data_IF_986448486041
#
_entry.id   IF_986448486041
#
_cell.length_a   1.000
_cell.length_b   1.000
_cell.length_c   1.000
_cell.angle_alpha   90.00
_cell.angle_beta   90.00
_cell.angle_gamma   90.00
#
_symmetry.space_group_name_H-M   'P 1'
#
loop_
_entity.id
_entity.type
_entity.pdbx_description
1 polymer ?
#
# COMPACT_ATOMS: atom_id res chain seq x y z
N UNK A 1 1.85 -22.39 8.84
CA UNK A 1 0.22 -21.90 9.07
C UNK A 1 -0.20 -21.81 7.75
N UNK A 2 -0.46 -22.20 6.62
CA UNK A 2 -1.44 -21.85 5.43
C UNK A 2 -2.56 -20.88 5.47
N UNK A 3 -2.64 -19.32 5.90
CA UNK A 3 -3.36 -18.92 5.72
C UNK A 3 -4.22 -18.92 4.49
N UNK A 4 -5.80 -19.69 4.38
CA UNK A 4 -6.13 -19.43 3.29
C UNK A 4 -6.90 -18.03 2.68
N UNK A 5 -6.54 -17.66 1.49
CA UNK A 5 -6.81 -16.54 1.70
C UNK A 5 -8.08 -16.56 0.46
N UNK A 6 -9.08 -16.01 0.47
CA UNK A 6 -10.25 -15.96 -1.22
C UNK A 6 -9.88 -14.98 -1.85
N UNK A 7 -9.80 -15.26 -3.15
CA UNK A 7 -9.68 -14.79 -4.62
C UNK A 7 -10.23 -13.72 -4.58
N UNK A 8 -9.42 -12.67 -4.64
CA UNK A 8 -9.79 -11.19 -5.07
C UNK A 8 -9.35 -10.81 -6.30
N UNK A 9 -10.05 -9.54 -6.94
CA UNK A 9 -9.68 -9.09 -8.36
C UNK A 9 -9.14 -8.17 -8.71
N UNK A 10 -8.76 -7.57 -7.00
CA UNK A 10 -7.85 -6.15 -7.28
C UNK A 10 -6.54 -6.68 -5.33
N UNK A 11 -5.51 -6.45 -5.44
CA UNK A 11 -4.51 -6.91 -4.91
C UNK A 11 -3.95 -5.50 -4.43
N UNK A 12 -3.53 -4.64 -3.19
CA UNK A 12 -3.25 -3.55 -2.90
C UNK A 12 -1.89 -3.93 -1.58
N UNK A 13 -0.44 -3.53 -2.18
CA UNK A 13 0.64 -3.53 -1.69
C UNK A 13 0.59 -2.67 -0.44
N UNK A 14 0.39 -2.64 0.43
CA UNK A 14 0.95 -1.23 1.40
C UNK A 14 2.09 -1.40 2.46
N UNK A 15 3.11 -0.60 2.35
CA UNK A 15 3.86 -0.34 3.14
C UNK A 15 3.56 -0.07 4.79
N UNK A 16 2.82 0.58 5.13
CA UNK A 16 2.44 1.24 6.48
C UNK A 16 0.47 0.59 6.21
N UNK A 17 0.36 1.06 8.17
CA UNK A 17 -0.72 0.43 7.80
C UNK A 17 -2.21 2.19 7.59
N UNK A 18 -1.77 2.74 6.47
CA UNK A 18 -2.43 3.35 6.21
C UNK A 18 -2.28 3.95 4.78
N UNK A 19 -0.99 3.52 4.07
CA UNK A 19 -0.70 3.88 2.73
C UNK A 19 -1.56 3.51 1.67
N UNK A 20 -1.81 2.56 1.33
CA UNK A 20 -2.93 1.61 0.56
C UNK A 20 -4.19 2.69 0.46
N UNK A 21 -4.63 3.29 1.66
CA UNK A 21 -6.23 4.06 1.21
C UNK A 21 -5.89 5.55 1.17
N UNK A 22 -4.49 6.04 1.36
CA UNK A 22 -3.81 6.98 1.50
C UNK A 22 -3.83 6.88 -0.35
N UNK A 23 -2.87 6.16 -1.17
CA UNK A 23 -2.87 6.16 -2.26
C UNK A 23 -3.88 5.83 -3.47
N UNK A 24 -4.52 4.44 -3.23
CA UNK A 24 -5.25 4.10 -3.54
C UNK A 24 -6.75 3.76 -3.37
N UNK A 25 -6.97 4.53 -2.03
CA UNK A 25 -8.39 4.52 -1.96
C UNK A 25 -9.83 4.60 -2.13
N UNK A 26 -9.91 5.39 -3.82
CA UNK A 26 -10.84 5.57 -4.59
C UNK A 26 -10.79 4.40 -5.07
N UNK A 27 -10.02 3.69 -5.58
CA UNK A 27 -9.65 2.16 -6.36
C UNK A 27 -10.24 0.86 -5.57
N UNK A 28 -9.60 0.54 -4.09
CA UNK A 28 -10.23 0.13 -3.36
C UNK A 28 -11.61 0.22 -3.03
N UNK A 29 -12.33 1.33 -2.85
CA UNK A 29 -13.86 1.47 -2.49
C UNK A 29 -14.67 1.13 -4.25
N UNK A 30 -13.85 1.09 -5.44
CA UNK A 30 -14.37 0.75 -6.70
C UNK A 30 -14.41 -0.52 -7.04
N UNK A 31 -13.28 -1.78 -5.86
CA UNK A 31 -13.79 -2.83 -5.92
C UNK A 31 -13.89 -3.63 -4.46
N UNK A 32 -15.20 -3.71 -4.60
CA UNK A 32 -14.96 -4.65 -3.16
C UNK A 32 -14.84 -5.90 -3.07
N UNK A 33 -13.99 -6.11 -2.03
CA UNK A 33 -13.67 -7.54 -1.48
C UNK A 33 -12.30 -7.25 -2.10
N UNK A 34 -11.59 -5.89 -2.39
CA UNK A 34 -10.20 -6.14 -2.79
C UNK A 34 -9.71 -6.66 -1.57
N UNK A 35 -8.33 -6.90 -1.31
CA UNK A 35 -7.22 -7.56 -0.71
C UNK A 35 -6.19 -6.40 -0.48
N UNK A 36 -6.26 -5.70 0.64
CA UNK A 36 -5.25 -5.03 0.78
C UNK A 36 -3.80 -5.36 1.65
N UNK A 37 -2.48 -5.71 1.63
CA UNK A 37 -1.67 -6.45 2.20
C UNK A 37 -0.60 -5.19 2.36
N UNK A 38 -0.69 -5.44 4.25
CA UNK A 38 0.37 -4.32 4.52
C UNK A 38 1.48 -4.98 5.40
N UNK A 39 2.68 -4.67 4.93
CA UNK A 39 3.98 -5.45 4.96
C UNK A 39 4.59 -5.32 6.88
N UNK A 40 4.53 -4.08 6.62
CA UNK A 40 5.18 -3.28 8.22
C UNK A 40 4.16 -3.32 9.10
N UNK A 41 3.15 -4.39 9.37
CA UNK A 41 2.40 -4.45 10.38
C UNK A 41 2.72 -5.10 11.56
N UNK A 42 3.70 -5.48 11.63
CA UNK A 42 4.29 -6.39 13.05
C UNK A 42 4.62 -5.42 14.24
N UNK A 43 4.88 -6.03 15.49
CA UNK A 43 5.15 -5.51 16.86
C UNK A 43 6.52 -5.93 16.87
N UNK A 44 7.62 -4.95 17.38
CA UNK A 44 9.15 -4.80 17.59
C UNK A 44 8.51 -5.89 19.37
N UNK A 45 9.73 -6.43 19.31
CA UNK A 45 9.96 -7.52 20.74
C UNK A 45 9.98 -6.28 21.92
N UNK A 46 10.73 -5.66 21.87
CA UNK A 46 10.28 -4.76 22.82
C UNK A 46 9.40 -3.26 22.58
N UNK A 47 8.34 -4.23 23.09
CA UNK A 47 6.39 -3.53 23.05
C UNK A 47 6.65 -1.95 23.45
N UNK A 48 7.47 -2.20 24.56
CA UNK A 48 7.58 -0.69 25.88
C UNK A 48 8.22 0.52 24.81
N UNK A 49 9.01 0.10 23.96
CA UNK A 49 10.00 1.29 22.89
C UNK A 49 9.18 2.02 22.35
N UNK A 50 9.58 3.32 22.14
CA UNK A 50 8.75 4.35 21.79
C UNK A 50 9.51 5.50 20.82
N UNK A 51 9.05 5.96 19.92
CA UNK A 51 9.70 6.03 19.06
C UNK A 51 9.36 7.78 19.00
N UNK A 52 9.69 8.78 18.00
CA UNK A 52 9.10 10.09 17.86
C UNK A 52 8.11 10.35 17.42
N UNK A 53 7.66 9.52 16.59
CA UNK A 53 6.58 9.13 15.25
C UNK A 53 5.45 8.51 16.06
N UNK A 54 5.84 7.58 17.29
CA UNK A 54 4.82 7.50 18.50
C UNK A 54 4.34 8.48 19.74
N UNK A 55 4.82 9.33 19.42
CA UNK A 55 4.52 10.76 20.75
C UNK A 55 3.53 11.52 19.53
N UNK A 56 3.92 11.69 18.26
CA UNK A 56 3.64 12.64 17.50
C UNK A 56 1.58 11.95 17.67
N UNK A 57 1.51 10.11 17.02
CA UNK A 57 0.61 9.54 17.25
C UNK A 57 -0.26 9.88 18.45
N UNK A 58 0.68 10.28 19.50
CA UNK A 58 -0.21 10.19 20.60
C UNK A 58 0.02 8.88 21.71
N UNK A 59 1.02 7.69 21.24
CA UNK A 59 0.66 6.68 21.64
C UNK A 59 2.12 6.65 22.51
N UNK A 60 1.78 5.78 23.96
CA UNK A 60 3.22 5.89 24.95
C UNK A 60 4.36 4.79 24.69
N UNK A 61 3.77 3.80 23.68
CA UNK A 61 4.60 2.36 23.32
C UNK A 61 4.45 2.13 22.12
N UNK A 62 5.28 1.28 21.61
CA UNK A 62 5.11 0.47 20.12
C UNK A 62 3.76 -0.61 20.08
N UNK A 63 4.12 -1.31 21.44
CA UNK A 63 2.40 -2.28 21.07
C UNK A 63 1.49 -1.64 21.25
N UNK A 64 1.25 -0.46 22.32
CA UNK A 64 -0.18 0.40 21.47
C UNK A 64 -0.64 0.74 20.35
N UNK A 65 0.50 1.17 20.00
CA UNK A 65 0.48 1.97 18.55
C UNK A 65 0.71 1.11 17.46
N UNK A 66 1.14 -0.39 18.03
CA UNK A 66 0.32 -1.32 16.68
C UNK A 66 -0.88 -2.17 16.98
N UNK A 67 -1.53 -1.79 17.76
CA UNK A 67 -2.59 -2.35 17.86
C UNK A 67 -3.52 -1.28 17.69
N UNK A 68 -3.71 0.18 17.96
CA UNK A 68 -4.49 1.16 17.25
C UNK A 68 -4.26 1.00 15.92
N UNK A 69 -3.18 0.81 15.41
CA UNK A 69 -3.03 1.55 14.09
C UNK A 69 -3.62 -0.05 13.16
N UNK A 70 -3.32 -0.93 13.52
CA UNK A 70 -4.64 -2.34 13.01
C UNK A 70 -5.68 -2.24 13.04
N UNK A 71 -6.38 -1.25 13.96
CA UNK A 71 -7.57 -1.12 14.60
C UNK A 71 -8.18 0.29 13.93
N UNK A 72 -7.86 0.79 13.36
CA UNK A 72 -7.89 2.34 12.58
C UNK A 72 -7.94 1.46 11.54
N UNK A 73 -6.60 0.97 10.81
CA UNK A 73 -6.51 -0.20 9.37
C UNK A 73 -8.04 -0.79 8.87
N UNK A 74 -8.47 -1.95 9.97
CA UNK A 74 -9.31 -2.58 9.83
C UNK A 74 -10.84 -1.79 9.48
N UNK A 75 -10.92 -0.59 10.39
CA UNK A 75 -11.71 0.01 10.43
C UNK A 75 -12.22 1.06 8.98
N UNK A 76 -10.70 1.48 8.69
CA UNK A 76 -11.02 1.86 7.13
C UNK A 76 -11.03 1.02 6.19
N UNK A 77 -10.65 0.13 6.17
CA UNK A 77 -10.74 -1.17 5.23
C UNK A 77 -12.32 -1.62 5.16
N UNK A 78 -12.61 -1.63 6.14
CA UNK A 78 -14.21 -1.30 6.34
C UNK A 78 -14.98 -0.66 5.60
N UNK A 79 -15.08 0.83 5.99
CA UNK A 79 -15.59 1.65 4.84
C UNK A 79 -15.25 1.46 3.37
N UNK A 80 -14.42 0.90 3.08
CA UNK A 80 -14.46 0.29 1.48
C UNK A 80 -14.76 -0.73 1.14
N UNK A 81 -15.47 -1.93 1.98
CA UNK A 81 -15.40 -2.98 2.05
C UNK A 81 -14.27 -4.21 1.31
N UNK A 82 -12.99 -3.45 2.40
CA UNK A 82 -11.97 -3.89 1.69
C UNK A 82 -11.61 -5.29 2.70
N UNK A 83 -10.79 -6.20 2.54
CA UNK A 83 -10.11 -7.26 3.29
C UNK A 83 -8.32 -6.61 4.10
N UNK A 84 -8.03 -6.79 4.91
CA UNK A 84 -6.82 -6.49 5.30
C UNK A 84 -6.10 -7.60 5.51
N UNK A 85 -4.70 -8.02 5.13
CA UNK A 85 -4.20 -9.29 5.40
C UNK A 85 -2.45 -8.14 5.84
N UNK A 86 -2.27 -8.86 7.30
CA UNK A 86 -1.16 -8.07 7.54
C UNK A 86 0.06 -8.78 7.70
N UNK A 87 0.97 -8.42 7.49
CA UNK A 87 2.05 -9.36 7.83
C UNK A 87 3.10 -8.85 8.94
N UNK A 88 3.24 -9.33 9.35
CA UNK A 88 4.57 -9.24 10.84
C UNK A 88 5.36 -8.73 10.77
N UNK A 89 6.01 -7.55 9.72
CA UNK A 89 7.00 -7.53 9.21
C UNK A 89 7.22 -5.97 10.52
N UNK A 90 8.53 -6.16 10.38
CA UNK A 90 8.96 -4.32 11.39
C UNK A 90 9.07 -3.40 10.89
N UNK A 91 8.53 -2.17 10.71
CA UNK A 91 9.15 -1.50 10.02
C UNK A 91 10.41 -0.56 10.58
N UNK A 92 10.88 0.68 9.52
CA UNK A 92 12.54 1.13 10.22
C UNK A 92 11.85 1.57 11.70
N UNK A 93 11.23 2.54 12.12
CA UNK A 93 10.65 3.04 13.42
C UNK A 93 11.34 2.13 14.62
N UNK A 94 11.14 1.10 14.34
CA UNK A 94 11.24 -0.09 15.51
C UNK A 94 12.13 -0.58 15.22
N UNK A 95 13.31 -0.54 14.42
CA UNK A 95 15.19 -1.38 14.30
C UNK A 95 14.25 -2.61 13.21
N UNK A 96 13.96 -2.50 11.90
CA UNK A 96 13.51 -3.17 10.73
C UNK A 96 14.47 -4.50 11.25
N UNK A 97 13.50 -5.37 10.43
CA UNK A 97 13.98 -6.79 9.86
C UNK A 97 14.29 -6.35 8.37
N UNK A 98 15.32 -6.47 8.43
CA UNK A 98 15.81 -5.98 6.43
C UNK A 98 15.28 -7.24 5.09
N UNK A 99 15.24 -8.07 5.40
CA UNK A 99 14.85 -8.84 4.47
C UNK A 99 14.08 -9.06 3.42
N UNK A 100 14.43 -8.10 2.52
CA UNK A 100 13.46 -7.82 1.41
C UNK A 100 13.07 -9.18 0.62
N UNK A 101 14.17 -9.60 0.38
CA UNK A 101 13.65 -11.25 -0.36
C UNK A 101 12.77 -12.32 0.53
N UNK A 102 13.07 -12.02 1.97
CA UNK A 102 11.57 -12.68 2.75
C UNK A 102 10.59 -12.21 2.29
N UNK A 103 10.25 -10.99 2.44
CA UNK A 103 9.14 -10.10 1.82
C UNK A 103 8.78 -10.05 0.33
N UNK A 104 9.66 -10.67 -0.76
CA UNK A 104 8.61 -10.87 -1.33
C UNK A 104 8.74 -12.43 -1.62
N UNK A 105 8.96 -12.92 -1.32
CA UNK A 105 8.64 -14.38 -0.99
C UNK A 105 7.80 -14.75 -0.58
N UNK A 106 6.85 -13.53 0.79
CA UNK A 106 5.73 -13.87 0.93
C UNK A 106 4.48 -13.63 0.40
N UNK A 107 4.96 -11.92 -0.63
CA UNK A 107 4.26 -11.91 -1.14
C UNK A 107 4.37 -12.42 -2.74
N UNK A 108 4.41 -13.34 -3.07
CA UNK A 108 4.43 -14.37 -3.75
C UNK A 108 3.76 -15.56 -3.54
N UNK A 109 3.80 -15.92 -2.01
CA UNK A 109 2.20 -17.04 -1.33
C UNK A 109 0.86 -16.42 -1.81
N UNK A 110 1.28 -14.85 -1.28
CA UNK A 110 0.15 -14.07 -0.98
C UNK A 110 -0.79 -13.90 -2.07
N UNK A 111 0.10 -13.83 -3.22
CA UNK A 111 -0.54 -13.26 -4.60
C UNK A 111 -0.80 -14.94 -5.61
N UNK A 112 -0.26 -16.13 -5.07
CA UNK A 112 -0.79 -17.34 -6.06
C UNK A 112 -1.96 -17.50 -5.06
N UNK A 113 -1.83 -17.36 -3.92
CA UNK A 113 -3.21 -17.73 -2.85
C UNK A 113 -4.25 -16.85 -3.28
N UNK A 114 -4.26 -15.50 -3.31
CA UNK A 114 -5.45 -14.75 -3.46
C UNK A 114 -5.77 -14.31 -4.98
N UNK A 115 -5.03 -14.87 -6.10
CA UNK A 115 -5.06 -15.10 -7.49
C UNK A 115 -5.90 -13.62 -8.16
N UNK A 116 -5.08 -12.18 -7.56
CA UNK A 116 -6.09 -11.60 -8.29
C UNK A 116 -5.53 -11.18 -9.94
N UNK A 117 -6.36 -10.66 -10.52
CA UNK A 117 -6.15 -10.02 -12.09
C UNK A 117 -5.42 -8.73 -11.98
N UNK A 118 -5.67 -7.78 -10.93
CA UNK A 118 -4.41 -6.91 -10.46
C UNK A 118 -4.40 -6.83 -9.72
N UNK A 119 -2.54 -5.98 -9.32
CA UNK A 119 -1.68 -5.66 -8.01
C UNK A 119 -1.44 -4.23 -8.36
N UNK A 120 -1.45 -3.46 -7.33
CA UNK A 120 -0.83 -2.27 -7.22
C UNK A 120 0.34 -2.42 -6.14
N UNK A 121 1.40 -1.68 -6.32
CA UNK A 121 2.93 -1.63 -5.29
C UNK A 121 3.10 -0.25 -4.98
N UNK A 122 3.40 0.42 -4.02
CA UNK A 122 4.24 1.52 -3.64
C UNK A 122 5.19 1.66 -4.44
N UNK A 123 5.07 3.59 -4.74
CA UNK A 123 6.16 3.75 -5.99
C UNK A 123 7.49 4.01 -4.87
N UNK A 124 7.70 3.75 -3.43
CA UNK A 124 8.83 3.74 -2.44
C UNK A 124 9.60 5.01 -2.48
N UNK A 125 8.76 6.45 -2.92
CA UNK A 125 9.60 7.49 -2.87
C UNK A 125 10.13 8.31 -1.58
N UNK A 126 10.09 8.04 -0.26
CA UNK A 126 10.91 8.56 0.34
C UNK A 126 11.55 7.50 1.73
N UNK A 127 10.40 6.29 2.27
CA UNK A 127 11.08 5.93 3.42
C UNK A 127 11.65 4.50 3.23
N UNK A 128 12.59 4.20 4.05
CA UNK A 128 13.33 3.09 3.85
C UNK A 128 12.16 1.67 3.68
N UNK A 129 11.36 1.90 3.99
CA UNK A 129 10.68 0.85 4.18
C UNK A 129 9.61 0.72 2.54
N UNK A 130 9.14 1.81 2.60
CA UNK A 130 7.84 1.89 1.15
C UNK A 130 9.65 1.48 0.31
N UNK A 131 10.47 2.05 0.16
CA UNK A 131 11.80 1.64 -0.99
C UNK A 131 11.61 0.20 -0.96
N UNK A 132 11.73 -0.63 0.44
CA UNK A 132 11.91 -2.20 0.37
C UNK A 132 10.37 -2.64 0.40
N UNK A 133 9.38 -2.50 0.47
CA UNK A 133 8.07 -2.79 0.13
C UNK A 133 7.82 -2.51 -1.21
N UNK A 134 8.32 -1.54 -2.13
CA UNK A 134 8.79 -1.60 -3.71
C UNK A 134 9.74 -2.28 -4.06
N UNK A 135 10.73 -2.64 -3.44
CA UNK A 135 12.07 -3.69 -4.21
C UNK A 135 11.11 -5.29 -3.68
N UNK A 136 10.74 -5.70 -2.84
CA UNK A 136 9.93 -6.67 -2.46
C UNK A 136 9.02 -6.85 -3.56
N UNK A 137 7.72 -6.04 -3.79
CA UNK A 137 6.80 -6.16 -4.70
C UNK A 137 7.65 -6.37 -6.13
N UNK A 138 8.37 -5.43 -6.68
CA UNK A 138 8.96 -5.93 -8.28
C UNK A 138 9.66 -7.14 -8.09
N UNK A 139 10.61 -7.74 -6.80
CA UNK A 139 10.57 -8.93 -6.85
C UNK A 139 9.85 -9.91 -6.93
N UNK A 140 9.00 -9.86 -6.32
CA UNK A 140 7.33 -10.79 -6.66
C UNK A 140 7.16 -10.66 -7.74
N UNK A 141 6.64 -9.18 -8.84
CA UNK A 141 6.44 -9.92 -9.57
C UNK A 141 7.34 -10.49 -10.61
N UNK A 142 8.35 -10.01 -10.74
CA UNK A 142 9.47 -10.56 -12.03
C UNK A 142 9.39 -12.20 -12.07
N UNK A 143 9.35 -12.87 -10.08
CA UNK A 143 9.19 -14.49 -9.88
C UNK A 143 8.08 -14.89 -10.49
N UNK A 144 6.71 -14.10 -10.39
CA UNK A 144 5.72 -14.64 -10.66
C UNK A 144 5.33 -14.78 -12.47
N UNK A 145 5.74 -13.74 -13.10
CA UNK A 145 5.90 -13.82 -14.52
C UNK A 145 7.33 -14.65 -15.11
N UNK A 146 8.05 -14.96 -14.71
CA UNK A 146 8.80 -16.40 -15.15
C UNK A 146 8.30 -17.03 -14.59
N UNK A 147 7.12 -17.89 -13.81
CA UNK A 147 6.23 -19.08 -13.57
C UNK A 147 6.57 -19.71 -14.89
N UNK A 148 6.20 -21.32 -14.95
CA UNK A 148 6.11 -22.00 -16.31
C UNK A 148 4.58 -21.85 -16.46
N UNK A 149 4.02 -21.59 -16.04
CA UNK A 149 2.47 -21.46 -16.12
C UNK A 149 1.99 -19.96 -16.06
N UNK A 150 2.92 -19.17 -16.98
CA UNK A 150 1.78 -17.84 -16.95
C UNK A 150 0.31 -17.15 -16.50
N UNK A 151 -0.27 -17.04 -15.90
CA UNK A 151 -1.48 -16.22 -15.84
C UNK A 151 -0.91 -14.26 -16.07
N UNK A 152 -1.49 -14.16 -16.64
CA UNK A 152 -1.67 -12.84 -16.80
C UNK A 152 -2.04 -12.29 -16.09
N UNK A 153 -1.35 -10.94 -15.47
CA UNK A 153 -2.10 -10.04 -14.32
C UNK A 153 -1.68 -8.76 -14.36
N UNK A 154 -2.35 -7.59 -14.25
CA UNK A 154 -2.07 -6.36 -14.30
C UNK A 154 -1.22 -5.17 -12.99
N UNK A 155 0.23 -5.32 -13.05
CA UNK A 155 0.97 -4.85 -12.21
C UNK A 155 0.75 -3.24 -12.32
N UNK A 156 0.86 -2.18 -11.56
CA UNK A 156 0.82 -1.12 -11.43
C UNK A 156 1.08 -0.61 -10.33
N UNK A 157 2.29 0.69 -10.70
CA UNK A 157 2.35 1.63 -9.29
C UNK A 157 1.89 2.31 -8.60
N UNK A 158 1.23 2.70 -7.72
CA UNK A 158 0.51 3.94 -7.51
C UNK A 158 1.76 5.19 -7.03
N UNK A 159 1.59 6.19 -7.06
CA UNK A 159 2.16 7.45 -6.28
C UNK A 159 1.54 7.67 -4.76
N UNK A 160 2.41 7.43 -4.10
CA UNK A 160 2.64 8.09 -2.45
C UNK A 160 1.75 9.26 -2.08
N UNK A 161 0.83 9.64 -2.03
CA UNK A 161 0.43 11.46 -1.97
C UNK A 161 1.02 12.45 -1.19
N UNK A 162 1.75 11.63 0.23
CA UNK A 162 2.58 12.11 1.04
C UNK A 162 3.78 13.05 0.52
N UNK A 163 4.17 12.02 -0.25
CA UNK A 163 5.21 12.22 -1.15
C UNK A 163 5.62 12.58 -2.31
N UNK A 164 4.68 12.19 -3.40
CA UNK A 164 4.70 12.50 -4.90
C UNK A 164 5.19 13.66 -5.02
N UNK A 165 4.95 15.13 -4.78
CA UNK A 165 5.22 16.73 -4.74
C UNK A 165 6.51 16.70 -4.70
N UNK A 166 7.14 15.82 -3.81
CA UNK A 166 8.92 16.30 -3.38
C UNK A 166 9.31 16.15 -4.88
N UNK A 167 10.22 16.98 -4.96
CA UNK A 167 10.85 17.47 -6.44
C UNK A 167 11.71 16.24 -6.14
N UNK A 168 11.92 15.64 -7.39
CA UNK A 168 13.05 14.29 -8.19
C UNK A 168 13.05 13.55 -7.55
N UNK A 169 11.80 12.66 -6.54
CA UNK A 169 11.57 11.73 -6.16
C UNK A 169 10.88 10.49 -7.22
N UNK A 170 10.30 10.98 -7.61
CA UNK A 170 9.44 10.06 -8.90
C UNK A 170 10.03 9.96 -10.03
N UNK A 171 10.94 10.78 -10.52
CA UNK A 171 11.71 11.23 -11.90
C UNK A 171 13.11 9.75 -11.56
N UNK A 172 13.60 9.86 -10.36
CA UNK A 172 14.20 9.36 -10.11
C UNK A 172 13.95 7.50 -9.66
N UNK A 173 12.63 7.43 -9.21
CA UNK A 173 12.31 5.83 -9.34
C UNK A 173 11.70 5.40 -10.97
N UNK A 174 11.03 6.71 -10.93
CA UNK A 174 11.17 6.05 -13.00
C UNK A 174 12.59 5.46 -13.51
N UNK A 175 13.22 6.41 -13.27
CA UNK A 175 14.72 6.04 -13.64
C UNK A 175 15.45 4.37 -13.43
N UNK A 176 15.32 4.30 -11.79
CA UNK A 176 15.54 2.94 -11.43
C UNK A 176 14.85 1.77 -11.98
N UNK A 177 13.24 2.08 -12.52
CA UNK A 177 12.63 1.04 -12.52
C UNK A 177 13.08 0.52 -14.34
N UNK A 178 13.70 2.26 -15.14
CA UNK A 178 13.67 1.91 -16.56
C UNK A 178 15.32 1.01 -16.28
N UNK A 179 15.90 1.94 -15.79
CA UNK A 179 17.66 1.11 -15.41
C UNK A 179 17.51 -0.94 -15.14
N UNK A 180 16.21 -0.76 -14.63
CA UNK A 180 15.77 -2.41 -13.91
C UNK A 180 15.24 -3.37 -15.21
N UNK A 181 15.03 -2.54 -16.17
CA UNK A 181 14.85 -3.46 -17.35
C UNK A 181 12.57 -3.43 -17.22
N UNK A 182 12.23 -2.09 -16.43
CA UNK A 182 10.92 -2.69 -16.14
C UNK A 182 10.79 -0.97 -16.57
N UNK A 183 9.52 -1.54 -17.82
CA UNK A 183 9.22 0.28 -18.05
C UNK A 183 7.86 0.14 -17.48
N UNK A 184 7.58 1.70 -17.24
CA UNK A 184 6.39 2.24 -16.60
C UNK A 184 5.81 3.37 -17.41
N UNK A 185 4.28 3.11 -17.84
CA UNK A 185 4.21 4.55 -18.38
C UNK A 185 2.55 4.74 -17.08
N UNK A 186 2.12 6.05 -17.81
CA UNK A 186 0.92 6.52 -16.86
C UNK A 186 -0.35 5.37 -16.82
N UNK A 187 -0.82 5.32 -16.24
CA UNK A 187 -1.99 4.62 -16.50
C UNK A 187 -3.30 5.10 -15.69
N UNK A 188 -4.47 5.15 -15.80
CA UNK A 188 -5.82 5.20 -15.47
C UNK A 188 -6.17 3.75 -15.05
N UNK A 189 -6.63 3.57 -14.23
CA UNK A 189 -7.47 2.31 -13.35
C UNK A 189 -8.20 1.87 -13.91
N UNK A 190 -8.57 0.88 -14.55
CA UNK A 190 -9.56 0.24 -14.99
C UNK A 190 -10.74 0.34 -14.27
N UNK A 191 -12.07 0.76 -14.62
CA UNK A 191 -13.34 1.04 -13.69
C UNK A 191 -13.72 -0.62 -13.50
N UNK A 192 -14.17 -1.01 -12.51
CA UNK A 192 -14.68 -2.21 -12.09
C UNK A 192 -15.36 -2.51 -13.32
N UNK A 193 -15.92 -3.60 -13.27
CA UNK A 193 -16.60 -4.29 -14.65
C UNK A 193 -18.06 -4.13 -14.35
N UNK A 194 -18.61 -3.48 -12.89
CA UNK A 194 -20.23 -2.90 -12.87
C UNK A 194 -20.49 -2.01 -13.64
N UNK A 195 -20.40 -1.84 -15.64
CA UNK A 195 -20.96 -0.38 -15.86
C UNK A 195 -20.17 0.39 -15.71
N UNK A 196 -20.51 1.25 -17.47
CA UNK A 196 -20.01 2.52 -17.10
C UNK A 196 -20.25 3.24 -16.29
N UNK A 197 -18.84 3.48 -15.20
CA UNK A 197 -18.98 4.37 -14.21
C UNK A 197 -19.76 5.64 -14.47
N UNK A 198 -20.60 6.03 -14.11
CA UNK A 198 -21.62 7.84 -14.05
C UNK A 198 -20.23 8.69 -13.14
N UNK A 199 -20.54 9.63 -13.42
CA UNK A 199 -19.35 10.40 -12.86
C UNK A 199 -20.32 10.62 -11.58
N UNK A 200 -21.41 10.20 -11.15
CA UNK A 200 -21.74 10.06 -9.77
C UNK A 200 -21.29 8.75 -8.88
N UNK A 201 -20.41 7.68 -9.40
CA UNK A 201 -20.05 6.43 -9.00
C UNK A 201 -18.55 7.12 -8.26
N UNK A 202 -17.32 7.39 -9.48
CA UNK A 202 -16.72 8.00 -9.19
C UNK A 202 -16.60 9.14 -7.79
N UNK A 203 -17.88 9.71 -7.84
CA UNK A 203 -17.95 11.08 -6.77
C UNK A 203 -18.31 9.72 -5.10
N UNK A 204 -19.01 8.71 -5.27
CA UNK A 204 -19.27 8.13 -4.24
C UNK A 204 -18.08 7.45 -3.93
N UNK A 205 -16.91 6.50 -4.90
CA UNK A 205 -15.65 6.38 -4.66
C UNK A 205 -15.07 7.31 -3.24
N UNK A 206 -14.91 8.41 -4.43
CA UNK A 206 -13.65 9.93 -3.58
C UNK A 206 -14.62 10.03 -2.34
N UNK A 207 -16.04 9.72 -2.02
CA UNK A 207 -16.41 10.50 -0.72
C UNK A 207 -16.46 9.09 0.27
N UNK A 208 -16.44 7.96 0.01
CA UNK A 208 -16.11 6.94 0.86
C UNK A 208 -14.68 6.47 1.38
N UNK A 209 -13.61 6.95 0.93
CA UNK A 209 -11.75 7.59 0.65
C UNK A 209 -11.93 8.47 1.61
N UNK A 210 -12.69 9.32 1.34
CA UNK A 210 -12.47 11.12 2.28
C UNK A 210 -12.84 10.24 3.79
N UNK A 211 -14.08 9.38 4.25
CA UNK A 211 -14.45 8.53 5.60
C UNK A 211 -13.05 7.51 5.88
N UNK A 212 -12.66 6.59 4.96
CA UNK A 212 -11.98 5.58 5.27
C UNK A 212 -10.93 6.77 5.68
N UNK A 213 -9.95 7.63 5.35
CA UNK A 213 -9.42 8.33 5.53
C UNK A 213 -8.87 8.91 7.08
N UNK A 214 -10.19 9.67 7.42
CA UNK A 214 -10.66 9.95 8.81
C UNK A 214 -10.33 8.45 10.29
N UNK A 215 -10.80 7.06 9.37
CA UNK A 215 -10.34 6.11 10.27
C UNK A 215 -8.24 5.91 10.81
N UNK A 216 -7.89 6.92 9.83
CA UNK A 216 -6.28 6.67 10.22
C UNK A 216 -5.46 7.65 11.42
N UNK A 217 -6.76 8.34 12.74
CA UNK A 217 -6.63 9.15 13.37
C UNK A 217 -5.10 9.70 13.61
N UNK A 218 -4.92 8.98 14.43
CA UNK A 218 -3.21 8.18 15.10
C UNK A 218 -2.19 9.01 13.70
N UNK A 219 -2.30 8.73 12.54
CA UNK A 219 -1.47 8.84 11.82
C UNK A 219 -2.04 10.39 10.79
N UNK A 220 -3.19 10.59 10.86
CA UNK A 220 -3.27 12.37 10.67
C UNK A 220 -3.29 13.60 11.81
N UNK A 221 -2.93 12.48 12.96
CA UNK A 221 -2.42 13.80 13.77
C UNK A 221 -0.61 13.88 13.72
N UNK A 222 -0.32 12.44 13.67
CA UNK A 222 1.85 12.51 13.68
C UNK A 222 1.95 13.10 12.11
N UNK A 223 1.34 13.37 11.03
CA UNK A 223 1.46 13.90 10.29
C UNK A 223 1.49 15.49 10.03
N UNK A 224 0.30 16.00 10.69
CA UNK A 224 0.02 16.70 11.12
C UNK A 224 1.12 17.70 11.92
N UNK A 225 1.92 17.10 13.22
CA UNK A 225 3.06 17.22 14.11
C UNK A 225 3.99 17.45 13.45
N UNK A 226 4.22 16.46 12.62
CA UNK A 226 5.39 16.31 11.66
C UNK A 226 5.59 17.90 10.90
N UNK A 227 4.63 17.97 10.19
CA UNK A 227 4.55 19.65 9.39
C UNK A 227 5.11 19.03 8.33
N UNK A 228 4.62 17.80 7.90
CA UNK A 228 4.64 17.18 6.57
C UNK A 228 3.92 17.95 5.49
N UNK A 229 4.61 18.18 4.71
CA UNK A 229 3.63 18.87 3.13
C UNK A 229 3.26 17.43 2.79
N UNK A 230 1.90 17.68 2.02
CA UNK A 230 1.02 16.30 2.04
C UNK A 230 0.22 16.16 2.23
N UNK A 231 -0.63 16.47 3.01
CA UNK A 231 -1.99 16.39 3.87
C UNK A 231 -2.88 16.59 2.84
N UNK A 232 -2.51 17.48 2.17
CA UNK A 232 -3.74 18.14 1.26
C UNK A 232 -3.78 17.27 -0.20
N UNK A 233 -2.60 16.13 -0.34
CA UNK A 233 -2.61 15.15 -1.33
C UNK A 233 -2.93 14.12 -0.77
N UNK A 234 -3.75 13.87 0.14
CA UNK A 234 -4.25 12.54 0.31
C UNK A 234 -5.78 12.39 -0.30
N UNK A 235 -6.61 13.83 -0.17
CA UNK A 235 -7.83 14.20 -1.31
C UNK A 235 -7.41 14.59 -3.02
N UNK A 236 -6.45 14.76 -3.50
CA UNK A 236 -6.25 14.35 -4.83
C UNK A 236 -6.26 13.61 -5.52
N UNK A 237 -6.58 13.89 -6.82
CA UNK A 237 -6.79 12.48 -7.29
C UNK A 237 -5.81 11.72 -7.26
N UNK A 238 -5.83 10.45 -7.58
CA UNK A 238 -4.96 8.80 -7.65
C UNK A 238 -4.04 8.60 -8.73
N UNK A 239 -2.79 8.11 -8.52
CA UNK A 239 -1.54 8.30 -9.75
C UNK A 239 -1.34 7.30 -10.13
N UNK A 240 -1.64 6.55 -10.61
CA UNK A 240 -0.50 5.27 -11.42
C UNK A 240 0.11 4.89 -12.59
N UNK A 241 1.14 4.10 -12.14
CA UNK A 241 1.73 3.78 -13.31
C UNK A 241 1.95 2.01 -13.56
N UNK A 242 1.38 1.76 -15.32
CA UNK A 242 1.33 0.77 -15.53
C UNK A 242 2.76 -0.26 -16.27
N UNK A 243 2.84 -1.33 -15.14
CA UNK A 243 4.53 -1.69 -14.65
C UNK A 243 4.51 -3.11 -16.02
N UNK A 244 5.49 -2.82 -16.53
CA UNK A 244 5.67 -4.29 -18.13
C UNK A 244 7.21 -4.71 -17.80
N UNK A 245 7.49 -5.96 -17.45
CA UNK A 245 9.08 -6.29 -17.52
C UNK A 245 9.60 -6.57 -18.98
N UNK A 246 10.27 -6.01 -19.09
CA UNK A 246 11.17 -6.39 -20.27
C UNK A 246 12.49 -7.40 -20.18
#
# INVERSE_FOLDING_TARGET
MHLAISAADLLVISPHLDDAVFGCGEVIAAHPGALVVTLFAGTPDDGDMRTSWDRAAGFASAQQAMVARRREDRTALACLEARPLWLDFIGAQYQRDSNVNLMASRLVQVVRSADPACILLPAGLVHDDHAAAHAAALIAMKTLQRSVVPVERDWLMYEEPAYRRLPGLLQERLSCLSSAGVEATPARMPRAHAGRASDGQASAAGARKHVALQCYESQLRALRTAARAGLHDLYAPEAFWRLSAT
#
